data_IF_777919814515
#
_entry.id   IF_777919814515
#
_cell.length_a   1.000
_cell.length_b   1.000
_cell.length_c   1.000
_cell.angle_alpha   90.00
_cell.angle_beta   90.00
_cell.angle_gamma   90.00
#
_symmetry.space_group_name_H-M   'P 1'
#
loop_
_entity.id
_entity.type
_entity.pdbx_description
1 polymer ?
#
# COMPACT_ATOMS: atom_id res chain seq x y z
N UNK A 1 -0.02 35.09 -21.19
CA UNK A 1 1.35 34.12 -21.47
C UNK A 1 1.35 32.63 -21.22
N UNK A 2 1.95 31.85 -22.48
CA UNK A 2 2.11 30.52 -22.77
C UNK A 2 2.96 29.91 -21.57
N UNK A 3 2.55 29.46 -20.89
CA UNK A 3 3.76 28.76 -19.55
C UNK A 3 4.40 27.83 -20.33
N UNK A 4 5.91 26.97 -19.39
CA UNK A 4 6.33 26.26 -20.14
C UNK A 4 5.22 25.05 -19.57
N UNK A 5 4.33 24.93 -18.80
CA UNK A 5 3.93 24.00 -18.11
C UNK A 5 2.23 24.04 -19.03
N UNK A 6 1.76 24.86 -19.70
CA UNK A 6 1.02 25.05 -20.88
C UNK A 6 1.00 24.42 -22.16
N UNK A 7 2.50 24.02 -22.48
CA UNK A 7 3.21 23.76 -23.66
C UNK A 7 3.45 22.35 -23.36
N UNK A 8 3.92 21.81 -22.37
CA UNK A 8 3.58 20.72 -21.99
C UNK A 8 2.74 19.67 -21.90
N UNK A 9 1.81 20.12 -21.53
CA UNK A 9 0.18 19.56 -21.23
C UNK A 9 0.08 19.78 -22.52
N UNK A 10 0.11 20.41 -23.31
CA UNK A 10 -0.37 20.28 -24.98
C UNK A 10 0.16 19.14 -25.91
N UNK A 11 1.97 18.87 -25.38
CA UNK A 11 2.31 17.87 -25.98
C UNK A 11 2.03 16.43 -24.69
N UNK A 12 1.73 16.65 -24.15
CA UNK A 12 1.27 15.48 -23.05
C UNK A 12 0.03 14.87 -23.93
N UNK A 13 -1.24 15.81 -24.19
CA UNK A 13 -2.70 14.93 -24.72
C UNK A 13 -2.32 14.82 -26.19
N UNK A 14 -1.27 14.83 -26.78
CA UNK A 14 -0.76 14.03 -27.99
C UNK A 14 0.07 12.60 -27.99
N UNK A 15 0.74 13.49 -26.82
CA UNK A 15 2.17 11.93 -26.89
C UNK A 15 1.31 10.87 -25.93
N UNK A 16 0.23 11.14 -25.22
CA UNK A 16 0.52 10.15 -23.85
C UNK A 16 -0.86 9.82 -24.00
N UNK A 17 -2.03 8.08 -23.49
CA UNK A 17 -3.75 7.84 -23.62
C UNK A 17 -4.37 8.65 -22.77
N UNK A 18 -5.61 9.02 -22.68
CA UNK A 18 -5.99 9.60 -21.70
C UNK A 18 -6.20 8.87 -20.47
N UNK A 19 -6.02 7.55 -20.23
CA UNK A 19 -6.53 6.72 -19.01
C UNK A 19 -5.26 6.75 -17.97
N UNK A 20 -4.15 7.45 -18.61
CA UNK A 20 -2.97 8.16 -18.03
C UNK A 20 -3.38 9.56 -17.39
N UNK A 21 -4.03 9.46 -16.27
CA UNK A 21 -4.65 10.66 -15.46
C UNK A 21 -3.71 11.14 -14.29
N UNK A 22 -3.58 12.91 -14.56
CA UNK A 22 -2.73 13.30 -13.81
C UNK A 22 -3.52 14.10 -12.84
N UNK A 23 -3.03 14.53 -11.16
CA UNK A 23 -3.05 15.17 -10.54
C UNK A 23 -3.09 16.76 -10.73
N UNK A 24 -1.76 17.31 -10.70
CA UNK A 24 -1.55 18.59 -11.21
C UNK A 24 -1.07 18.96 -12.78
N UNK A 25 -1.56 20.27 -13.31
CA UNK A 25 -1.37 20.86 -14.50
C UNK A 25 0.03 21.42 -15.00
N UNK A 26 0.94 21.44 -13.76
CA UNK A 26 2.38 21.58 -13.61
C UNK A 26 3.24 20.29 -13.67
N UNK A 27 4.66 20.63 -13.85
CA UNK A 27 5.66 19.64 -14.06
C UNK A 27 6.69 19.98 -13.11
N UNK A 28 6.70 18.65 -12.10
CA UNK A 28 8.57 18.77 -11.47
C UNK A 28 9.49 18.78 -12.01
N UNK A 29 10.87 19.66 -11.56
CA UNK A 29 12.00 19.66 -12.27
C UNK A 29 13.09 18.66 -11.16
N UNK A 30 12.57 19.13 -9.93
CA UNK A 30 14.03 18.41 -8.89
C UNK A 30 12.94 18.37 -7.71
N UNK A 31 12.90 17.31 -6.62
CA UNK A 31 12.43 17.04 -5.71
C UNK A 31 13.40 16.99 -4.47
N UNK A 32 13.52 17.02 -3.23
CA UNK A 32 14.38 16.84 -2.33
C UNK A 32 13.89 16.95 -0.64
N UNK A 33 13.81 15.88 -0.13
CA UNK A 33 12.90 15.72 1.54
C UNK A 33 11.32 15.80 1.19
N UNK A 34 11.31 16.42 1.96
CA UNK A 34 9.17 16.94 1.58
C UNK A 34 9.27 17.95 0.79
N UNK A 35 9.88 18.15 -0.40
CA UNK A 35 10.01 19.25 -1.48
C UNK A 35 10.02 19.36 -2.77
N UNK A 36 8.88 19.75 -3.49
CA UNK A 36 9.25 19.70 -4.70
C UNK A 36 9.19 20.72 -5.49
N UNK A 37 9.93 21.12 -6.42
CA UNK A 37 9.96 22.10 -7.41
C UNK A 37 9.52 21.81 -8.80
N UNK A 38 8.68 22.64 -9.29
CA UNK A 38 8.31 22.50 -10.76
C UNK A 38 9.42 23.43 -11.52
N UNK A 39 9.30 23.01 -12.96
CA UNK A 39 10.17 23.43 -14.10
C UNK A 39 10.35 25.08 -13.75
N UNK A 40 9.13 26.17 -13.17
CA UNK A 40 9.03 27.91 -12.91
C UNK A 40 9.66 27.78 -12.00
N UNK A 41 10.04 26.78 -11.01
CA UNK A 41 10.72 27.01 -9.72
C UNK A 41 9.81 27.54 -8.08
N UNK A 42 8.65 26.99 -8.78
CA UNK A 42 7.77 27.13 -7.53
C UNK A 42 7.76 25.70 -7.16
N UNK A 43 7.44 26.11 -5.13
CA UNK A 43 8.30 24.71 -4.52
C UNK A 43 6.99 24.46 -3.64
N UNK A 44 6.83 23.21 -3.39
CA UNK A 44 5.38 22.64 -2.68
C UNK A 44 5.71 21.81 -1.91
N UNK A 45 4.97 21.65 -0.58
CA UNK A 45 5.50 20.60 0.38
C UNK A 45 4.61 19.32 -0.01
N UNK A 46 4.93 18.05 -0.27
CA UNK A 46 4.57 16.88 -0.77
C UNK A 46 4.19 16.26 0.65
N UNK A 47 2.66 16.10 0.75
CA UNK A 47 2.15 15.69 1.57
C UNK A 47 1.59 13.92 0.64
N UNK A 48 1.37 14.15 -0.41
CA UNK A 48 1.41 12.73 -1.13
C UNK A 48 2.45 11.84 -1.02
N UNK A 49 3.94 12.37 -1.27
CA UNK A 49 5.06 11.00 -0.92
C UNK A 49 4.61 10.34 -2.32
N UNK A 50 4.77 10.55 -3.15
CA UNK A 50 4.22 9.83 -4.48
C UNK A 50 3.36 8.93 -4.65
N UNK A 51 2.40 9.07 -3.97
CA UNK A 51 0.88 7.83 -3.27
C UNK A 51 1.67 7.34 -2.39
N UNK A 52 1.99 7.40 -0.95
CA UNK A 52 2.89 7.03 -0.10
C UNK A 52 3.81 6.24 -0.41
N UNK A 53 4.76 6.62 -1.24
CA UNK A 53 5.98 5.48 -1.80
C UNK A 53 7.08 6.38 -0.79
N UNK A 54 7.39 7.76 -0.40
CA UNK A 54 8.28 8.15 -0.20
C UNK A 54 8.53 8.67 1.72
N UNK A 55 8.46 7.35 2.22
CA UNK A 55 8.63 7.80 4.16
C UNK A 55 10.25 8.06 4.47
N UNK A 56 11.11 7.80 3.65
CA UNK A 56 12.28 8.63 3.65
C UNK A 56 12.36 9.92 3.18
N UNK A 57 11.51 10.87 2.46
CA UNK A 57 11.89 11.47 1.84
C UNK A 57 12.20 11.07 0.40
N UNK A 58 12.27 12.56 -0.74
CA UNK A 58 12.60 12.74 -1.67
C UNK A 58 14.50 12.35 -1.87
N UNK A 59 15.10 11.31 -2.16
CA UNK A 59 16.07 11.26 -2.50
C UNK A 59 16.95 11.15 -1.22
N UNK A 60 16.31 10.70 -0.53
CA UNK A 60 17.47 10.40 0.79
C UNK A 60 18.51 10.09 0.32
N UNK A 61 19.84 10.47 1.61
CA UNK A 61 21.42 10.39 0.98
C UNK A 61 21.85 8.76 1.25
N UNK A 62 21.23 8.54 2.27
CA UNK A 62 21.42 6.96 2.15
C UNK A 62 21.21 5.91 0.75
N UNK A 63 19.77 5.91 0.33
CA UNK A 63 19.54 5.20 -0.49
C UNK A 63 20.13 5.78 -2.10
N UNK A 64 20.60 7.28 -1.77
CA UNK A 64 21.00 7.54 -3.27
C UNK A 64 22.40 7.05 -3.42
N UNK A 65 22.85 6.82 -2.34
CA UNK A 65 24.82 6.54 -2.13
C UNK A 65 24.41 5.10 -2.26
N UNK A 66 23.64 4.03 -1.94
CA UNK A 66 23.13 3.09 -1.99
C UNK A 66 23.27 2.44 -3.58
N UNK A 67 22.70 3.33 -4.21
CA UNK A 67 22.14 2.94 -5.41
C UNK A 67 23.18 3.37 -6.69
N UNK A 68 23.90 4.00 -6.35
CA UNK A 68 24.75 4.67 -6.68
C UNK A 68 26.08 3.65 -7.14
N UNK A 69 25.99 2.83 -5.80
CA UNK A 69 27.38 1.96 -5.64
C UNK A 69 26.63 0.76 -6.31
N UNK A 70 25.58 0.30 -6.36
CA UNK A 70 24.93 -1.06 -6.41
C UNK A 70 25.38 -0.57 -8.03
N UNK A 71 25.22 0.78 -8.62
CA UNK A 71 25.43 0.99 -10.63
C UNK A 71 26.53 0.90 -10.77
N UNK A 72 27.97 0.49 -10.12
CA UNK A 72 29.48 0.31 -10.68
C UNK A 72 29.40 -1.24 -10.56
N UNK A 73 28.74 -2.01 -9.74
CA UNK A 73 28.87 -3.24 -9.88
C UNK A 73 28.23 -3.80 -10.53
N UNK A 74 26.62 -3.98 -11.14
CA UNK A 74 26.00 -3.98 -11.96
C UNK A 74 24.59 -3.95 -12.26
N UNK A 75 24.19 -3.86 -13.36
CA UNK A 75 22.82 -3.32 -13.19
C UNK A 75 21.59 -4.21 -13.33
N UNK A 76 21.44 -5.40 -13.93
CA UNK A 76 20.69 -6.47 -14.14
C UNK A 76 21.41 -7.92 -14.26
N UNK A 77 20.98 -9.00 -13.63
CA UNK A 77 21.31 -10.58 -14.17
C UNK A 77 20.23 -11.15 -14.05
N UNK A 78 18.85 -10.86 -13.86
CA UNK A 78 17.64 -11.51 -13.62
C UNK A 78 18.05 -12.45 -12.85
N UNK A 79 17.39 -12.56 -11.55
CA UNK A 79 17.62 -12.84 -10.16
C UNK A 79 18.19 -14.97 -10.78
N UNK A 80 16.77 -15.17 -11.46
CA UNK A 80 16.27 -16.39 -11.58
C UNK A 80 17.43 -16.92 -12.55
N UNK A 81 18.37 -16.50 -12.99
CA UNK A 81 18.98 -17.05 -14.14
C UNK A 81 20.96 -16.68 -13.01
N UNK A 82 21.20 -15.78 -12.40
CA UNK A 82 22.20 -15.44 -11.89
C UNK A 82 21.85 -14.72 -10.78
N UNK A 83 21.88 -15.57 -9.45
CA UNK A 83 21.54 -14.95 -8.48
C UNK A 83 23.06 -14.04 -7.63
N UNK A 84 22.21 -12.90 -6.63
CA UNK A 84 22.98 -12.00 -6.14
C UNK A 84 22.67 -12.45 -4.49
N UNK A 85 24.02 -11.90 -3.71
CA UNK A 85 23.62 -11.84 -2.45
C UNK A 85 22.74 -10.98 -1.84
N UNK A 86 22.65 -9.76 -2.33
CA UNK A 86 22.13 -8.37 -1.78
C UNK A 86 21.08 -8.76 -1.82
N UNK A 87 20.29 -9.95 -2.55
CA UNK A 87 18.56 -10.21 -2.85
C UNK A 87 18.43 -10.96 -1.27
N UNK A 88 19.56 -12.18 -1.31
CA UNK A 88 19.46 -13.26 -0.28
C UNK A 88 19.43 -12.69 1.11
N UNK A 89 20.35 -11.30 1.13
CA UNK A 89 20.35 -10.65 2.40
C UNK A 89 19.22 -9.91 2.86
N UNK A 90 18.72 -9.35 2.03
CA UNK A 90 17.32 -8.46 2.00
C UNK A 90 16.10 -9.16 2.71
N UNK A 91 16.18 -10.54 1.50
CA UNK A 91 14.52 -11.60 2.11
C UNK A 91 15.37 -11.91 3.93
N UNK A 92 16.59 -12.12 4.17
CA UNK A 92 17.09 -12.22 5.42
C UNK A 92 16.74 -10.98 6.48
N UNK A 93 16.44 -10.42 6.02
CA UNK A 93 15.99 -8.88 6.74
C UNK A 93 14.95 -8.52 6.82
N UNK A 94 14.26 -9.17 6.29
CA UNK A 94 12.73 -8.84 5.86
C UNK A 94 12.33 -10.23 6.71
N UNK A 95 12.54 -11.59 6.96
CA UNK A 95 12.09 -12.69 7.90
C UNK A 95 12.41 -12.26 9.26
N UNK A 96 13.21 -11.49 9.45
CA UNK A 96 13.41 -11.53 11.44
C UNK A 96 12.72 -9.92 11.37
N UNK A 97 12.04 -9.33 10.70
CA UNK A 97 11.66 -8.28 11.17
C UNK A 97 9.82 -8.60 11.17
N UNK A 98 9.49 -9.12 10.48
CA UNK A 98 8.23 -9.45 9.77
C UNK A 98 7.73 -10.07 10.40
N UNK A 99 6.26 -9.60 11.05
CA UNK A 99 4.98 -10.14 12.22
C UNK A 99 4.73 -11.49 11.85
N UNK A 100 5.21 -12.51 10.91
CA UNK A 100 5.04 -13.54 10.85
C UNK A 100 5.07 -14.71 11.95
N UNK A 101 4.47 -15.55 12.27
CA UNK A 101 4.06 -16.42 13.21
C UNK A 101 5.42 -17.75 13.08
N UNK A 102 6.41 -18.03 13.20
CA UNK A 102 7.55 -19.24 12.59
C UNK A 102 8.30 -18.70 12.13
N UNK A 103 9.14 -19.49 11.29
CA UNK A 103 10.17 -19.07 10.63
C UNK A 103 9.33 -18.43 8.89
N UNK A 104 10.10 -17.29 8.53
CA UNK A 104 9.63 -16.91 7.32
C UNK A 104 10.46 -16.99 6.01
N UNK A 105 9.24 -16.83 5.23
CA UNK A 105 10.44 -16.64 3.91
C UNK A 105 10.11 -15.06 3.12
N UNK A 106 10.84 -14.55 1.90
CA UNK A 106 10.49 -13.97 1.34
C UNK A 106 10.71 -13.74 -0.13
N UNK A 107 9.80 -13.42 -1.17
CA UNK A 107 10.46 -13.75 -2.60
C UNK A 107 9.79 -11.60 -2.86
N UNK A 108 10.87 -11.47 -3.90
CA UNK A 108 10.72 -10.16 -4.45
C UNK A 108 9.83 -9.91 -5.82
N UNK A 109 9.22 -8.98 -5.85
CA UNK A 109 8.91 -8.46 -7.09
C UNK A 109 9.01 -7.11 -7.32
N UNK A 110 8.28 -6.56 -8.72
CA UNK A 110 8.68 -4.93 -9.01
C UNK A 110 7.88 -4.28 -8.35
N UNK A 111 5.96 -4.21 -8.38
CA UNK A 111 4.96 -3.78 -8.30
C UNK A 111 3.89 -4.17 -7.21
N UNK A 112 3.60 -3.69 -6.13
CA UNK A 112 2.30 -3.88 -5.36
C UNK A 112 1.47 -4.97 -5.87
N UNK A 113 0.88 -4.29 -6.99
CA UNK A 113 -0.09 -5.31 -7.85
C UNK A 113 0.44 -6.85 -8.21
N UNK A 114 2.17 -6.93 -8.64
CA UNK A 114 2.61 -8.70 -8.36
C UNK A 114 3.05 -8.97 -6.76
N UNK A 115 3.08 -7.89 -6.30
CA UNK A 115 3.12 -8.91 -4.65
C UNK A 115 1.65 -9.64 -4.68
N UNK A 116 0.40 -8.70 -4.40
CA UNK A 116 -0.67 -9.29 -4.13
C UNK A 116 -0.74 -10.63 -4.92
N UNK A 117 -0.99 -10.32 -6.67
CA UNK A 117 -1.18 -11.73 -7.11
C UNK A 117 -0.34 -12.62 -7.30
N UNK A 118 1.08 -12.79 -6.71
CA UNK A 118 1.56 -13.55 -6.16
C UNK A 118 1.38 -13.96 -4.55
N UNK A 119 1.13 -13.46 -3.57
CA UNK A 119 -0.11 -13.82 -2.87
C UNK A 119 -0.76 -14.66 -3.12
N UNK A 120 -2.11 -14.49 -3.57
CA UNK A 120 -2.38 -15.50 -3.82
C UNK A 120 -2.42 -16.65 -4.88
N UNK A 121 -1.36 -16.31 -5.75
CA UNK A 121 -0.95 -17.99 -6.47
C UNK A 121 -0.69 -18.50 -5.23
N UNK A 122 0.62 -18.11 -4.32
CA UNK A 122 1.00 -18.99 -3.18
C UNK A 122 -0.21 -19.58 -2.51
N UNK A 123 -0.87 -18.59 -1.99
CA UNK A 123 -2.81 -19.22 -1.18
C UNK A 123 -3.19 -20.04 -1.50
N UNK A 124 -3.46 -20.30 -3.02
CA UNK A 124 -4.14 -21.24 -4.07
C UNK A 124 -3.01 -21.93 -3.76
N UNK A 125 -1.62 -22.18 -3.98
CA UNK A 125 -1.03 -23.39 -4.01
C UNK A 125 -1.20 -24.32 -2.83
N UNK A 126 -0.94 -23.48 -1.50
CA UNK A 126 -0.50 -23.99 -0.81
C UNK A 126 -2.29 -24.49 -0.21
N UNK A 127 -3.04 -24.06 -0.46
CA UNK A 127 -4.60 -24.80 -0.04
C UNK A 127 -4.92 -25.69 -1.05
N UNK A 128 -4.53 -25.49 -1.99
CA UNK A 128 -5.87 -26.33 -3.28
C UNK A 128 -6.50 -25.60 -3.31
N UNK A 129 -6.98 -24.22 -2.60
CA UNK A 129 -8.36 -24.04 -3.26
C UNK A 129 -8.84 -22.91 -3.67
N UNK A 130 -9.78 -22.30 -4.34
CA UNK A 130 -9.61 -20.87 -5.85
C UNK A 130 -10.31 -19.67 -5.03
N UNK A 131 -10.93 -19.66 -3.72
CA UNK A 131 -11.90 -18.77 -3.59
C UNK A 131 -10.76 -17.60 -2.95
N UNK A 132 -11.18 -16.14 -2.83
CA UNK A 132 -10.40 -15.08 -1.95
C UNK A 132 -11.80 -14.11 -1.48
N UNK A 133 -11.63 -13.80 -0.52
CA UNK A 133 -11.90 -13.03 0.49
C UNK A 133 -11.80 -11.72 0.30
N UNK A 134 -11.95 -10.76 0.29
CA UNK A 134 -11.69 -9.06 0.07
C UNK A 134 -12.56 -8.74 0.64
N UNK A 135 -12.17 -6.75 1.05
CA UNK A 135 -13.49 -6.31 1.71
C UNK A 135 -13.79 -4.97 0.93
N UNK A 136 -14.90 -4.30 0.76
CA UNK A 136 -15.33 -3.44 0.42
C UNK A 136 -14.41 -2.04 0.59
N UNK A 137 -14.51 -1.27 -0.38
CA UNK A 137 -13.27 0.03 -0.27
C UNK A 137 -11.97 -0.06 -0.46
N UNK A 138 -11.74 -1.96 -0.20
CA UNK A 138 -10.36 -2.17 -0.41
C UNK A 138 -9.73 -1.88 -1.96
N UNK A 139 -8.29 -1.30 -1.66
CA UNK A 139 -7.55 -1.11 -2.94
C UNK A 139 -6.21 -2.14 -2.97
N UNK A 140 -5.89 -3.28 -4.16
CA UNK A 140 -5.21 -4.20 -4.14
C UNK A 140 -4.07 -4.12 -5.33
N UNK A 141 -4.39 -3.20 -6.27
CA UNK A 141 -3.71 -3.28 -7.44
C UNK A 141 -4.87 -2.83 -9.18
N UNK A 142 -4.13 -2.78 -9.82
CA UNK A 142 -4.78 -2.41 -11.52
C UNK A 142 -4.28 -3.86 -12.29
N UNK A 143 -4.00 -4.47 -12.15
CA UNK A 143 -4.23 -6.07 -12.92
C UNK A 143 -5.30 -6.87 -12.56
N UNK A 144 -5.35 -7.95 -13.37
CA UNK A 144 -7.25 -7.73 -13.77
C UNK A 144 -7.78 -8.75 -12.16
N UNK A 145 -6.55 -9.60 -11.30
CA UNK A 145 -7.01 -10.37 -10.22
C UNK A 145 -7.13 -9.02 -8.99
N UNK A 146 -5.96 -8.45 -9.14
CA UNK A 146 -5.89 -7.36 -8.01
C UNK A 146 -7.04 -6.34 -8.15
N UNK A 147 -7.54 -5.76 -9.58
CA UNK A 147 -8.59 -4.90 -9.60
C UNK A 147 -9.96 -5.82 -9.34
N UNK A 148 -10.29 -7.34 -9.44
CA UNK A 148 -11.23 -8.07 -9.17
C UNK A 148 -11.35 -7.76 -7.73
N UNK A 149 -9.89 -7.94 -7.09
CA UNK A 149 -10.20 -7.77 -5.29
C UNK A 149 -10.04 -6.06 -4.74
N UNK A 150 -10.35 -5.25 -5.84
CA UNK A 150 -10.26 -4.47 -5.53
C UNK A 150 -11.85 -3.52 -5.06
N UNK A 151 -12.27 -3.29 -4.20
CA UNK A 151 -13.66 -2.65 -3.35
C UNK A 151 -14.34 -1.45 -4.22
N UNK A 152 -13.46 -1.05 -5.30
CA UNK A 152 -14.32 0.13 -5.83
C UNK A 152 -14.03 -0.02 -7.34
N UNK A 153 -15.55 0.35 -8.04
CA UNK A 153 -15.72 0.33 -9.21
C UNK A 153 -15.00 1.50 -9.99
N UNK A 154 -15.36 2.58 -9.66
CA UNK A 154 -14.80 3.97 -10.65
C UNK A 154 -13.64 4.04 -9.59
N UNK A 155 -12.30 4.51 -10.29
CA UNK A 155 -12.00 4.09 -11.84
C UNK A 155 -11.59 2.99 -12.32
N UNK A 156 -11.42 2.31 -11.51
CA UNK A 156 -11.10 1.29 -11.47
C UNK A 156 -10.70 -0.22 -12.56
N UNK A 157 -12.21 -0.54 -12.09
CA UNK A 157 -12.88 -1.80 -13.23
C UNK A 157 -13.94 -1.06 -14.06
N UNK A 158 -14.32 -0.27 -13.85
CA UNK A 158 -15.22 0.31 -15.25
C UNK A 158 -14.66 0.26 -16.80
N UNK A 159 -15.40 -0.26 -17.43
CA UNK A 159 -15.70 -0.63 -19.17
C UNK A 159 -13.81 -1.38 -19.15
N UNK A 160 -13.76 -1.96 -18.37
CA UNK A 160 -12.43 -3.24 -18.91
C UNK A 160 -12.84 -4.69 -18.52
N UNK A 161 -14.23 -4.97 -18.70
CA UNK A 161 -14.68 -5.77 -19.02
C UNK A 161 -15.32 -7.04 -18.14
N UNK A 162 -15.55 -8.25 -18.12
CA UNK A 162 -15.38 -9.58 -16.73
C UNK A 162 -13.91 -9.44 -16.08
N UNK A 163 -14.22 -9.43 -14.86
CA UNK A 163 -13.43 -9.71 -13.62
C UNK A 163 -12.54 -11.24 -13.39
N UNK A 164 -11.81 -11.77 -13.26
CA UNK A 164 -11.41 -12.88 -12.51
C UNK A 164 -12.72 -13.47 -11.85
N UNK A 165 -13.46 -14.80 -11.82
CA UNK A 165 -14.05 -15.44 -10.84
C UNK A 165 -13.56 -15.45 -9.67
N UNK A 166 -14.16 -16.33 -8.25
CA UNK A 166 -13.74 -16.61 -7.49
C UNK A 166 -13.06 -15.34 -6.36
N UNK A 167 -13.79 -14.04 -6.96
CA UNK A 167 -13.38 -13.03 -5.38
C UNK A 167 -14.83 -12.50 -4.83
N UNK A 168 -14.73 -12.38 -3.89
CA UNK A 168 -16.10 -12.21 -2.92
C UNK A 168 -15.45 -10.78 -1.73
N UNK A 169 -16.63 -10.05 -1.83
CA UNK A 169 -16.38 -8.77 -1.05
C UNK A 169 -17.20 -8.75 0.33
N UNK A 170 -16.23 -8.87 1.37
CA UNK A 170 -17.06 -8.79 2.60
C UNK A 170 -17.00 -6.79 2.95
N UNK A 171 -18.06 -6.50 4.37
CA UNK A 171 -18.10 -5.80 4.76
C UNK A 171 -16.40 -4.92 5.70
N UNK A 172 -15.69 -4.14 5.56
CA UNK A 172 -14.59 -3.93 6.39
C UNK A 172 -15.44 -3.06 7.53
N UNK A 173 -14.90 -3.14 8.63
CA UNK A 173 -15.18 -2.50 9.84
C UNK A 173 -15.15 -1.04 9.79
N UNK A 174 -16.41 0.08 10.00
CA UNK A 174 -16.15 1.16 9.96
C UNK A 174 -16.81 1.64 10.90
N UNK A 175 -16.53 1.81 12.62
CA UNK A 175 -18.09 2.12 13.04
C UNK A 175 -18.57 3.88 12.89
N UNK A 176 -17.40 4.51 12.83
CA UNK A 176 -18.16 5.87 12.32
C UNK A 176 -18.70 5.86 10.94
N UNK A 177 -19.05 4.98 10.52
CA UNK A 177 -19.81 4.59 9.24
C UNK A 177 -20.97 3.56 9.30
N UNK A 178 -21.31 3.27 10.65
CA UNK A 178 -22.33 2.45 11.07
C UNK A 178 -22.08 0.76 10.59
N UNK A 179 -20.73 0.82 10.67
CA UNK A 179 -20.29 -1.08 10.27
C UNK A 179 -19.38 -1.47 11.25
N UNK A 180 -20.21 -1.67 11.94
CA UNK A 180 -19.60 -2.95 13.51
C UNK A 180 -18.86 -3.63 13.23
N UNK A 181 -18.04 -4.11 14.34
CA UNK A 181 -17.63 -5.29 14.10
C UNK A 181 -18.21 -6.59 13.88
N UNK A 182 -19.16 -6.81 14.48
CA UNK A 182 -20.04 -7.60 14.30
C UNK A 182 -20.79 -7.60 12.57
N UNK A 183 -21.50 -7.02 12.00
CA UNK A 183 -21.55 -6.94 11.04
C UNK A 183 -20.88 -6.96 9.79
N UNK A 184 -19.23 -6.93 10.25
CA UNK A 184 -18.59 -6.77 9.20
C UNK A 184 -17.96 -8.37 9.38
N UNK A 185 -18.17 -9.20 10.62
CA UNK A 185 -17.57 -10.56 10.62
C UNK A 185 -19.33 -11.05 10.00
N UNK A 186 -20.44 -10.84 10.05
CA UNK A 186 -21.48 -11.83 9.72
C UNK A 186 -21.04 -11.77 8.03
N UNK A 187 -21.06 -10.67 8.00
CA UNK A 187 -20.88 -10.65 6.20
C UNK A 187 -20.09 -11.68 5.93
N UNK A 188 -18.88 -12.12 6.61
CA UNK A 188 -17.39 -13.49 6.03
C UNK A 188 -18.50 -14.60 6.28
N UNK A 189 -19.30 -14.58 7.23
CA UNK A 189 -20.09 -16.20 7.56
C UNK A 189 -21.63 -15.65 6.68
N UNK A 190 -21.83 -14.75 5.79
CA UNK A 190 -22.98 -14.50 4.73
C UNK A 190 -22.17 -15.41 3.51
N UNK A 191 -21.01 -14.92 3.11
CA UNK A 191 -20.24 -15.50 1.86
C UNK A 191 -20.11 -16.69 2.18
N UNK A 192 -20.01 -17.60 3.19
CA UNK A 192 -19.98 -18.80 3.42
C UNK A 192 -21.11 -19.67 3.77
N UNK A 193 -21.81 -18.80 3.55
CA UNK A 193 -23.58 -19.55 3.29
C UNK A 193 -24.59 -19.48 2.16
N UNK A 194 -23.87 -18.53 1.25
CA UNK A 194 -24.57 -17.74 0.00
C UNK A 194 -23.64 -18.13 -1.20
N UNK A 195 -22.59 -17.84 -1.29
CA UNK A 195 -21.67 -17.55 -2.12
C UNK A 195 -20.58 -18.78 -2.66
N UNK A 196 -19.73 -19.10 -1.84
CA UNK A 196 -18.57 -20.31 -1.82
C UNK A 196 -18.17 -20.85 -0.36
N UNK A 197 -18.46 -21.94 -0.40
CA UNK A 197 -18.11 -22.64 0.81
C UNK A 197 -16.72 -22.52 1.49
N UNK A 198 -16.69 -22.47 3.34
CA UNK A 198 -15.73 -22.50 3.59
C UNK A 198 -14.16 -23.60 3.46
N UNK A 199 -14.46 -24.37 2.89
CA UNK A 199 -13.56 -25.14 2.63
C UNK A 199 -12.73 -25.28 0.71
N UNK A 200 -13.78 -24.24 0.28
CA UNK A 200 -13.42 -23.75 -0.94
C UNK A 200 -11.86 -22.45 -0.98
N UNK A 201 -12.20 -21.99 0.33
CA UNK A 201 -11.59 -20.31 0.21
C UNK A 201 -10.17 -20.72 0.70
N UNK A 202 -8.83 -20.15 -0.33
CA UNK A 202 -7.67 -20.32 0.03
C UNK A 202 -7.37 -19.24 0.69
N UNK A 203 -7.86 -18.06 0.71
CA UNK A 203 -6.87 -16.97 1.61
C UNK A 203 -8.20 -15.67 2.03
N UNK A 204 -8.26 -15.04 2.93
CA UNK A 204 -8.70 -13.63 3.42
C UNK A 204 -7.66 -12.58 3.28
N UNK A 205 -7.56 -11.52 2.43
CA UNK A 205 -7.12 -10.43 2.06
C UNK A 205 -7.48 -9.32 2.62
N UNK A 206 -6.73 -8.86 3.56
CA UNK A 206 -7.12 -6.93 4.00
C UNK A 206 -6.27 -5.96 3.68
N UNK A 207 -6.18 -4.75 3.72
CA UNK A 207 -5.04 -3.90 4.12
C UNK A 207 -5.39 -3.58 5.78
N UNK A 208 -4.43 -3.31 6.53
CA UNK A 208 -4.42 -3.03 8.30
C UNK A 208 -4.91 -2.14 8.36
N UNK A 209 -4.63 -0.65 7.27
CA UNK A 209 -5.45 0.46 7.44
C UNK A 209 -5.69 0.76 5.83
N UNK A 210 -6.74 0.63 5.32
CA UNK A 210 -7.63 1.11 3.91
C UNK A 210 -6.61 1.89 3.42
N UNK A 211 -5.96 2.34 2.41
CA UNK A 211 -5.49 3.58 2.06
C UNK A 211 -6.38 4.33 1.22
N UNK A 212 -6.57 3.76 -0.46
CA UNK A 212 -7.50 4.34 -1.08
C UNK A 212 -9.32 4.23 -0.53
N UNK A 213 -9.34 3.35 1.07
CA UNK A 213 -10.27 3.47 1.53
C UNK A 213 -11.10 4.66 2.59
N UNK A 214 -10.15 5.08 2.65
CA UNK A 214 -10.53 5.99 3.53
C UNK A 214 -9.82 6.37 4.60
N UNK A 215 -8.42 5.79 4.80
CA UNK A 215 -7.68 5.68 5.85
C UNK A 215 -8.10 4.95 7.09
N UNK A 216 -8.72 3.75 6.68
CA UNK A 216 -9.72 3.22 7.76
C UNK A 216 -8.98 2.46 8.52
N UNK A 217 -8.59 2.53 10.33
CA UNK A 217 -7.66 1.46 11.08
C UNK A 217 -8.75 0.26 11.33
N UNK A 218 -8.25 -0.91 10.86
CA UNK A 218 -8.85 -2.10 11.78
C UNK A 218 -8.57 -2.49 13.01
N UNK A 219 -9.93 -2.65 12.95
CA UNK A 219 -10.02 -2.52 15.12
C UNK A 219 -9.77 -3.99 15.13
N UNK A 220 -8.66 -4.21 16.14
CA UNK A 220 -8.28 -5.40 16.97
C UNK A 220 -9.33 -6.44 16.76
N UNK A 221 -10.22 -6.25 17.69
CA UNK A 221 -10.95 -7.30 18.15
C UNK A 221 -11.54 -8.12 16.38
N UNK A 222 -11.44 -7.06 15.45
CA UNK A 222 -12.14 -7.55 13.89
C UNK A 222 -10.91 -8.68 13.72
N UNK A 223 -9.19 -8.19 13.52
CA UNK A 223 -8.55 -9.02 13.27
C UNK A 223 -8.66 -10.49 14.23
N UNK A 224 -8.61 -10.08 15.23
CA UNK A 224 -8.71 -11.47 15.97
C UNK A 224 -9.73 -12.32 15.74
N UNK A 225 -11.18 -12.15 15.53
CA UNK A 225 -11.88 -12.68 15.20
C UNK A 225 -11.98 -13.61 13.97
N UNK A 226 -11.46 -12.23 12.65
CA UNK A 226 -11.19 -12.88 11.43
C UNK A 226 -9.90 -14.20 11.35
N UNK A 227 -9.09 -14.11 12.18
CA UNK A 227 -8.13 -14.98 12.59
C UNK A 227 -8.57 -16.00 13.27
N UNK A 228 -9.24 -16.36 13.93
CA UNK A 228 -10.48 -17.12 14.28
C UNK A 228 -11.08 -18.27 13.65
N UNK A 229 -11.52 -17.55 12.61
CA UNK A 229 -12.47 -17.79 11.57
C UNK A 229 -11.28 -18.71 10.47
N UNK A 230 -10.43 -18.15 10.05
CA UNK A 230 -9.45 -18.35 9.29
C UNK A 230 -8.29 -19.72 9.56
N UNK A 231 -8.32 -19.72 10.88
CA UNK A 231 -8.22 -21.08 11.69
C UNK A 231 -8.70 -22.36 11.77
N UNK A 232 -9.78 -22.08 11.69
CA UNK A 232 -11.28 -22.85 12.14
C UNK A 232 -11.32 -23.65 10.38
N UNK A 233 -11.22 -23.12 9.99
CA UNK A 233 -11.24 -23.45 8.27
C UNK A 233 -10.18 -24.06 7.56
N UNK A 234 -8.96 -23.18 8.09
CA UNK A 234 -7.65 -23.47 7.19
C UNK A 234 -7.39 -22.38 6.55
N UNK A 235 -7.80 -21.24 6.23
CA UNK A 235 -8.08 -20.15 5.36
C UNK A 235 -6.65 -19.24 5.95
N UNK A 236 -5.99 -19.08 4.68
CA UNK A 236 -4.71 -18.08 5.07
C UNK A 236 -5.34 -16.85 5.32
N UNK A 237 -4.67 -15.99 6.63
CA UNK A 237 -5.00 -14.49 6.48
C UNK A 237 -3.57 -13.58 5.63
N UNK A 238 -4.13 -12.91 4.86
CA UNK A 238 -3.40 -12.27 3.98
C UNK A 238 -3.27 -10.32 4.44
N UNK A 239 -2.24 -10.39 4.81
CA UNK A 239 -2.33 -8.84 5.22
C UNK A 239 -1.28 -7.96 4.11
N UNK A 240 -2.60 -6.70 3.57
CA UNK A 240 -1.74 -6.03 2.46
C UNK A 240 -1.22 -5.28 3.14
N UNK A 241 -0.05 -4.80 2.83
CA UNK A 241 1.06 -3.61 3.59
C UNK A 241 1.55 -2.65 3.04
N UNK A 242 1.21 -3.14 1.73
CA UNK A 242 1.95 -2.29 0.58
C UNK A 242 1.77 -0.75 0.67
N UNK A 243 0.55 -0.14 1.64
CA UNK A 243 0.70 1.48 1.68
C UNK A 243 1.15 1.54 3.21
N UNK A 244 0.70 0.64 4.05
CA UNK A 244 0.70 0.52 5.52
C UNK A 244 2.30 0.45 6.39
N UNK A 245 3.08 -0.24 5.55
CA UNK A 245 4.27 -0.99 5.47
C UNK A 245 5.44 0.64 5.83
N UNK A 246 7.03 -0.27 6.20
CA UNK A 246 7.97 0.66 6.02
C UNK A 246 7.77 2.23 7.06
N UNK A 247 7.15 1.64 8.06
CA UNK A 247 7.45 3.02 9.01
C UNK A 247 5.96 3.82 9.22
N UNK A 248 5.15 3.87 7.73
CA UNK A 248 4.24 4.50 7.64
C UNK A 248 3.33 4.66 8.54
N UNK A 249 2.82 3.73 8.97
CA UNK A 249 1.91 3.81 10.63
C UNK A 249 2.72 3.47 12.24
N UNK A 250 4.01 4.43 12.43
CA UNK A 250 4.69 4.96 13.14
C UNK A 250 5.00 2.67 13.53
N UNK A 251 5.33 1.92 13.26
CA UNK A 251 5.98 0.53 13.33
C UNK A 251 6.40 0.35 11.54
N UNK A 252 7.55 -0.45 11.88
CA UNK A 252 7.81 -1.01 10.49
C UNK A 252 6.42 -2.12 9.22
N UNK A 253 5.80 -2.49 10.10
CA UNK A 253 4.57 -3.13 9.70
C UNK A 253 3.57 -2.75 10.42
N UNK A 254 2.85 -2.50 9.77
CA UNK A 254 1.50 -2.23 10.52
C UNK A 254 0.85 -3.06 11.04
N UNK A 255 1.04 -4.49 10.75
CA UNK A 255 0.45 -5.64 11.82
C UNK A 255 1.09 -5.55 12.65
N UNK A 256 2.66 -4.80 13.16
CA UNK A 256 2.99 -5.00 14.70
C UNK A 256 2.32 -4.10 15.78
N UNK A 257 1.17 -3.69 15.29
CA UNK A 257 0.12 -3.06 16.46
C UNK A 257 -0.69 -4.10 17.19
N UNK A 258 -1.01 -5.68 16.20
CA UNK A 258 -1.33 -6.37 16.49
C UNK A 258 -0.73 -7.47 17.28
N UNK A 259 -1.74 -8.10 18.34
CA UNK A 259 -1.19 -9.84 18.45
C UNK A 259 -1.25 -10.71 17.37
N UNK A 260 -2.54 -10.25 16.82
CA UNK A 260 -2.78 -11.48 15.60
C UNK A 260 -1.89 -11.45 14.87
N UNK A 261 -1.15 -12.43 13.98
CA UNK A 261 -0.17 -12.82 12.81
C UNK A 261 -0.95 -12.85 11.30
N UNK A 262 -0.76 -12.66 10.66
CA UNK A 262 -0.99 -12.80 9.24
C UNK A 262 0.17 -14.20 8.74
N UNK A 263 -0.47 -14.88 7.72
CA UNK A 263 0.01 -15.77 7.13
C UNK A 263 0.92 -15.59 5.77
N UNK A 264 0.84 -14.39 5.21
CA UNK A 264 1.42 -14.00 4.41
C UNK A 264 1.72 -12.26 4.40
N UNK A 265 2.07 -11.60 4.04
CA UNK A 265 1.96 -9.97 3.90
C UNK A 265 2.70 -9.67 2.83
N UNK A 266 1.81 -8.76 2.17
CA UNK A 266 2.52 -7.90 0.66
C UNK A 266 3.17 -6.41 0.85
N UNK A 267 4.36 -6.32 0.29
CA UNK A 267 4.68 -4.89 0.47
C UNK A 267 5.13 -4.61 -0.74
N UNK A 268 5.10 -3.15 -0.66
CA UNK A 268 5.78 -2.34 -1.91
C UNK A 268 6.49 -0.74 -1.42
N UNK A 269 6.00 -0.09 -2.43
CA UNK A 269 5.96 1.47 -1.98
C UNK A 269 7.32 1.77 -1.13
N UNK A 270 7.33 2.41 -0.28
CA UNK A 270 8.31 2.77 0.81
C UNK A 270 9.52 1.86 1.06
N UNK A 271 8.83 0.68 0.89
CA UNK A 271 10.59 -0.79 0.65
C UNK A 271 11.35 0.16 -0.59
N UNK A 272 11.14 1.05 -1.08
CA UNK A 272 12.26 0.46 -1.88
C UNK A 272 12.36 2.51 -2.69
N UNK A 273 11.69 3.15 -1.32
CA UNK A 273 12.25 4.43 -1.23
C UNK A 273 11.97 5.24 -2.88
N UNK A 274 11.28 5.27 -3.36
CA UNK A 274 11.08 5.75 -4.76
C UNK A 274 11.25 5.12 -5.90
N UNK A 275 11.90 3.82 -5.71
CA UNK A 275 12.78 2.92 -6.63
C UNK A 275 11.76 1.83 -6.65
N UNK A 276 11.47 0.88 -7.72
CA UNK A 276 10.11 -0.18 -7.99
C UNK A 276 11.00 -1.45 -7.44
N UNK A 277 9.82 -1.91 -6.50
CA UNK A 277 10.19 -3.33 -5.24
C UNK A 277 9.03 -3.50 -4.65
N UNK A 278 8.94 -4.88 -4.74
CA UNK A 278 7.50 -5.47 -3.96
C UNK A 278 8.04 -6.45 -3.57
N UNK A 279 7.18 -7.33 -2.40
CA UNK A 279 7.49 -8.63 -1.83
C UNK A 279 6.09 -9.19 -1.47
N UNK A 280 6.36 -10.41 -1.16
CA UNK A 280 5.65 -11.19 -0.35
C UNK A 280 6.80 -12.29 0.82
N UNK A 281 5.96 -11.50 2.03
CA UNK A 281 7.02 -12.36 3.30
C UNK A 281 5.89 -12.89 3.91
N UNK A 282 6.21 -14.35 4.30
CA UNK A 282 5.10 -15.18 5.09
C UNK A 282 5.47 -17.04 5.67
N UNK A 283 4.74 -17.13 6.22
CA UNK A 283 5.39 -18.40 7.03
C UNK A 283 6.00 -19.74 6.12
N UNK A 284 7.66 -19.91 6.10
CA UNK A 284 8.16 -20.58 5.36
C UNK A 284 7.09 -21.97 4.65
N UNK A 285 6.27 -22.51 5.39
CA UNK A 285 5.96 -23.75 4.59
C UNK A 285 4.90 -23.45 3.99
N UNK A 286 4.66 -21.87 3.68
CA UNK A 286 3.24 -21.38 2.96
C UNK A 286 3.95 -21.14 1.54
N UNK A 287 5.35 -19.96 2.03
CA UNK A 287 6.17 -19.98 0.51
C UNK A 287 6.96 -20.84 -0.04
N UNK A 288 6.91 -21.83 0.40
CA UNK A 288 7.29 -23.07 -0.08
C UNK A 288 6.54 -23.94 -1.19
N UNK A 289 5.25 -23.64 -1.02
CA UNK A 289 4.57 -24.61 -1.88
C UNK A 289 4.24 -23.95 -3.65
N UNK A 290 4.79 -23.35 -3.82
CA UNK A 290 4.60 -23.33 -5.19
C UNK A 290 5.89 -23.98 -5.53
N UNK A 291 6.30 -24.73 -6.99
CA UNK A 291 7.29 -25.30 -7.31
C UNK A 291 8.09 -23.90 -8.29
N UNK A 292 9.56 -24.65 -7.97
CA UNK A 292 10.82 -23.75 -8.70
C UNK A 292 10.34 -23.44 -10.11
N UNK A 293 10.07 -21.77 -10.42
CA UNK A 293 9.79 -21.46 -11.32
C UNK A 293 8.66 -20.63 -11.16
N UNK A 294 7.46 -21.27 -10.34
CA UNK A 294 6.17 -20.69 -9.89
C UNK A 294 6.08 -19.31 -9.79
N UNK A 295 7.35 -18.90 -8.98
CA UNK A 295 7.41 -17.30 -8.73
C UNK A 295 8.52 -16.53 -8.97
N UNK A 296 8.22 -15.50 -9.78
CA UNK A 296 9.61 -15.23 -9.88
C UNK A 296 8.56 -13.71 -11.17
N UNK A 297 9.87 -12.93 -11.80
CA UNK A 297 9.99 -12.08 -13.04
C UNK A 297 10.97 -11.28 -13.79
N UNK A 298 11.40 -11.00 -14.67
CA UNK A 298 12.63 -10.62 -15.34
C UNK A 298 13.37 -9.32 -14.45
N UNK A 299 12.10 -9.15 -14.27
CA UNK A 299 12.88 -7.53 -13.23
C UNK A 299 12.47 -8.01 -11.85
N UNK A 300 11.83 -8.87 -11.26
CA UNK A 300 11.93 -9.25 -9.83
C UNK A 300 12.99 -8.92 -8.80
N UNK A 301 12.84 -7.96 -7.62
CA UNK A 301 13.89 -8.21 -7.10
C UNK A 301 15.45 -7.26 -7.72
N UNK A 302 14.79 -6.56 -8.50
CA UNK A 302 15.87 -5.67 -9.23
C UNK A 302 17.33 -5.26 -8.39
N UNK A 303 18.59 -5.90 -8.64
CA UNK A 303 19.66 -5.27 -7.62
C UNK A 303 19.68 -3.96 -7.23
N UNK A 304 19.28 -2.80 -8.47
CA UNK A 304 19.37 -1.45 -8.22
C UNK A 304 17.93 -1.32 -6.54
N UNK A 305 17.34 -1.89 -6.87
CA UNK A 305 16.34 -1.76 -6.19
C UNK A 305 16.47 -2.25 -4.69
N UNK A 306 16.98 -3.30 -5.00
CA UNK A 306 17.29 -4.09 -3.58
C UNK A 306 18.39 -3.52 -2.75
N UNK A 307 19.00 -2.54 -3.30
CA UNK A 307 19.91 -1.68 -2.29
C UNK A 307 19.71 -0.73 -2.30
N UNK A 308 18.30 -0.04 -2.76
CA UNK A 308 17.61 0.83 -2.25
C UNK A 308 16.58 0.53 -1.00
N UNK A 309 16.30 -0.63 -1.17
CA UNK A 309 15.43 -1.09 -0.07
C UNK A 309 16.31 -1.37 0.94
N UNK A 310 17.16 -1.85 1.18
CA UNK A 310 18.72 -2.02 2.24
C UNK A 310 18.76 -0.68 2.99
N UNK A 311 18.82 0.30 2.03
CA UNK A 311 19.50 1.72 2.47
C UNK A 311 18.20 2.17 3.36
N UNK A 312 16.96 1.71 2.53
CA UNK A 312 15.74 2.36 3.42
C UNK A 312 15.26 1.78 4.88
N UNK A 313 15.72 0.84 4.82
CA UNK A 313 15.34 -0.14 6.05
C UNK A 313 16.56 0.40 7.28
N UNK A 314 17.49 0.51 6.80
CA UNK A 314 18.73 1.25 7.35
C UNK A 314 18.59 2.27 8.33
N UNK A 315 17.91 3.71 6.45
CA UNK A 315 17.48 4.79 7.47
C UNK A 315 16.16 4.64 8.51
N UNK A 316 15.26 3.88 8.41
CA UNK A 316 14.23 4.01 9.21
C UNK A 316 14.41 3.72 10.66
N UNK A 317 15.74 2.62 10.80
CA UNK A 317 16.04 1.67 11.97
C UNK A 317 17.26 3.34 12.56
N UNK A 318 18.00 3.79 12.23
CA UNK A 318 18.76 4.59 12.37
C UNK A 318 18.85 6.22 12.83
N UNK A 319 17.85 6.41 12.11
CA UNK A 319 17.15 7.84 12.45
C UNK A 319 16.09 7.71 12.89
N UNK A 320 15.21 6.43 13.89
CA UNK A 320 13.92 6.35 14.18
C UNK A 320 12.67 7.10 13.30
N UNK A 321 12.24 6.78 12.36
CA UNK A 321 11.54 7.34 11.28
C UNK A 321 10.37 6.74 11.94
N UNK A 322 10.27 5.27 12.86
CA UNK A 322 9.16 5.19 13.14
C UNK A 322 8.38 6.18 14.05
N UNK A 323 9.29 6.50 15.22
CA UNK A 323 9.28 7.34 16.11
C UNK A 323 8.45 8.77 15.99
N UNK A 324 9.47 9.19 14.52
CA UNK A 324 8.80 10.33 13.83
C UNK A 324 7.70 10.27 12.89
N UNK A 325 7.11 8.98 12.73
CA UNK A 325 5.54 9.07 12.15
C UNK A 325 5.00 9.04 13.37
N UNK A 326 5.09 9.10 14.35
CA UNK A 326 4.07 8.65 15.58
C UNK A 326 3.98 10.56 15.87
N UNK A 327 5.10 10.90 16.09
CA UNK A 327 5.40 12.22 16.34
C UNK A 327 4.51 13.37 15.53
N UNK A 328 4.73 12.95 13.76
CA UNK A 328 3.96 13.94 12.95
C UNK A 328 2.55 13.71 13.01
N UNK A 329 2.30 12.44 13.07
CA UNK A 329 0.87 11.86 13.00
C UNK A 329 0.15 12.44 14.41
N UNK A 330 0.71 12.56 15.69
CA UNK A 330 -0.30 13.06 16.91
C UNK A 330 0.11 14.18 16.64
N UNK A 331 0.73 15.52 15.58
CA UNK A 331 0.74 17.02 15.70
C UNK A 331 -0.21 17.23 15.00
N UNK A 332 -0.07 16.77 13.61
CA UNK A 332 -1.22 16.83 12.45
C UNK A 332 -2.88 16.90 13.45
N UNK A 333 -2.89 15.63 13.84
CA UNK A 333 -4.02 15.47 14.60
C UNK A 333 -4.50 16.41 15.33
N UNK A 334 -3.52 16.84 16.13
CA UNK A 334 -3.56 18.54 17.22
C UNK A 334 -4.08 19.39 16.63
N UNK A 335 -3.49 19.77 15.47
CA UNK A 335 -4.30 20.63 14.49
C UNK A 335 -5.49 20.86 13.75
N UNK A 336 -5.11 19.12 13.28
CA UNK A 336 -6.20 19.24 12.72
C UNK A 336 -8.12 19.14 13.70
N UNK A 337 -7.64 18.37 14.98
CA UNK A 337 -8.10 18.84 16.14
C UNK A 337 -9.16 20.21 16.04
N UNK A 338 -8.03 21.40 16.58
CA UNK A 338 -8.17 22.61 16.64
C UNK A 338 -8.96 23.32 15.12
N UNK A 339 -9.05 22.81 14.23
CA UNK A 339 -9.75 23.30 12.98
C UNK A 339 -11.12 22.58 13.34
N UNK A 340 -11.24 21.46 13.88
CA UNK A 340 -12.67 21.14 13.72
C UNK A 340 -13.41 21.74 14.81
N UNK A 341 -12.99 22.04 15.92
CA UNK A 341 -13.69 22.97 16.74
C UNK A 341 -14.63 24.16 15.87
N UNK A 342 -14.30 24.77 15.41
CA UNK A 342 -14.18 26.17 14.11
C UNK A 342 -15.04 25.66 12.83
N UNK A 343 -15.32 24.22 12.52
CA UNK A 343 -15.93 23.92 11.51
C UNK A 343 -16.22 22.19 11.44
N UNK A 344 -17.05 22.16 13.05
CA UNK A 344 -17.38 20.95 12.78
C UNK A 344 -18.33 20.53 12.29
N UNK A 345 -19.14 21.62 11.11
CA UNK A 345 -20.25 21.21 10.36
C UNK A 345 -19.44 20.65 8.78
N UNK A 346 -18.45 21.01 8.48
CA UNK A 346 -17.43 20.79 7.58
C UNK A 346 -16.78 19.50 7.84
N UNK A 347 -15.97 19.55 9.01
CA UNK A 347 -15.03 18.34 9.01
C UNK A 347 -15.26 17.10 10.07
N UNK A 348 -15.97 16.09 9.52
CA UNK A 348 -17.09 14.99 10.27
C UNK A 348 -16.25 14.11 10.87
N UNK A 349 -15.06 13.66 10.57
CA UNK A 349 -14.11 12.89 11.09
C UNK A 349 -12.45 13.01 11.08
N UNK A 350 -11.58 12.59 12.08
CA UNK A 350 -10.03 12.84 11.68
C UNK A 350 -9.49 11.04 12.05
N UNK A 351 -9.07 10.82 11.48
CA UNK A 351 -8.49 8.84 11.51
C UNK A 351 -7.21 9.38 11.49
N UNK A 352 -6.50 8.57 12.48
CA UNK A 352 -4.60 8.32 12.26
C UNK A 352 -4.14 6.91 12.91
N UNK A 353 -3.42 6.96 12.45
CA UNK A 353 -1.99 5.59 12.73
C UNK A 353 -0.89 5.80 12.22
N UNK A 354 0.34 6.56 13.49
CA UNK A 354 1.67 7.21 12.60
C UNK A 354 0.99 8.12 11.81
N UNK A 355 1.85 8.02 10.72
CA UNK A 355 1.73 9.62 9.99
C UNK A 355 0.16 9.32 8.76
N UNK A 356 -0.27 8.17 8.68
CA UNK A 356 -1.57 8.00 7.76
C UNK A 356 -2.79 8.49 8.13
N UNK A 357 -2.91 9.83 8.45
CA UNK A 357 -3.86 10.68 8.88
C UNK A 357 -4.47 11.29 7.55
N UNK A 358 -5.97 11.21 7.80
CA UNK A 358 -7.41 11.59 7.25
C UNK A 358 -8.12 12.47 7.48
N UNK A 359 -8.61 13.26 6.87
CA UNK A 359 -9.98 14.31 7.38
C UNK A 359 -10.51 13.83 6.66
N UNK A 360 -11.95 13.31 7.37
CA UNK A 360 -13.53 13.41 6.59
C UNK A 360 -14.09 14.63 6.62
N UNK A 361 -14.00 15.01 5.32
CA UNK A 361 -15.42 16.00 4.93
C UNK A 361 -16.30 15.86 5.15
N UNK A 362 -17.56 16.81 4.96
CA UNK A 362 -19.13 15.99 4.42
C UNK A 362 -19.05 15.51 2.96
N UNK A 363 -19.04 16.42 2.12
CA UNK A 363 -18.94 16.13 0.81
C UNK A 363 -17.71 15.68 0.19
N UNK A 364 -17.49 15.15 -1.08
CA UNK A 364 -16.18 14.91 -1.92
C UNK A 364 -16.05 16.36 -2.51
N UNK A 365 -17.18 17.03 -2.78
CA UNK A 365 -16.61 18.15 -3.77
C UNK A 365 -15.83 19.40 -2.55
N UNK A 366 -16.43 19.20 -1.34
CA UNK A 366 -15.55 20.14 -0.32
C UNK A 366 -13.95 19.68 -0.18
N UNK A 367 -13.59 18.48 0.03
CA UNK A 367 -12.62 17.69 -0.25
C UNK A 367 -12.02 17.94 -1.78
N UNK A 368 -12.93 17.91 -2.81
CA UNK A 368 -11.69 18.07 -3.97
C UNK A 368 -11.42 20.22 -3.88
N UNK A 369 -12.55 20.74 -3.09
CA UNK A 369 -12.07 22.27 -3.10
C UNK A 369 -11.11 22.70 -2.08
N UNK A 370 -10.69 21.79 -0.83
CA UNK A 370 -9.26 21.68 -0.03
C UNK A 370 -8.46 21.32 -1.03
N UNK A 371 -8.44 20.67 -1.64
CA UNK A 371 -6.83 19.71 -2.40
C UNK A 371 -6.69 20.91 -3.29
N UNK A 372 -7.27 21.48 -4.40
CA UNK A 372 -7.20 22.77 -4.64
C UNK A 372 -6.85 23.83 -4.52
N UNK A 373 -7.33 24.13 -3.32
CA UNK A 373 -6.81 25.24 -2.60
C UNK A 373 -5.12 24.76 -1.58
N UNK A 374 -5.46 23.85 -1.29
CA UNK A 374 -4.09 23.36 -0.99
C UNK A 374 -2.99 23.70 -2.02
N UNK A 375 -2.99 22.45 -2.82
CA UNK A 375 -2.04 22.87 -4.44
C UNK A 375 -2.04 24.54 -4.91
N UNK A 376 -2.72 24.97 -4.76
CA UNK A 376 -2.82 26.92 -5.05
C UNK A 376 -1.68 27.37 -3.83
N UNK A 377 -1.70 26.81 -2.79
CA UNK A 377 -0.90 27.69 -1.64
C UNK A 377 0.60 26.68 -1.51
N UNK A 378 0.77 25.76 -2.61
CA UNK A 378 1.94 24.93 -2.43
C UNK A 378 2.17 23.93 -1.31
N UNK A 379 0.79 23.34 -1.42
CA UNK A 379 1.02 22.14 -0.33
C UNK A 379 0.46 21.11 -1.13
N UNK A 380 0.41 19.88 -1.45
CA UNK A 380 -0.01 18.82 -2.28
C UNK A 380 -0.59 17.33 -1.33
N UNK A 381 -1.47 17.45 -1.38
CA UNK A 381 -2.79 16.78 -0.51
C UNK A 381 -3.62 15.24 -1.61
N UNK A 382 -3.74 14.41 -1.24
CA UNK A 382 -4.53 13.30 -1.84
C UNK A 382 -5.49 13.18 -1.38
N UNK A 383 -6.77 12.97 -2.05
CA UNK A 383 -8.16 12.56 -1.59
C UNK A 383 -7.87 11.00 -1.72
N UNK A 384 -8.98 10.60 -0.55
CA UNK A 384 -9.20 9.01 -0.97
C UNK A 384 -10.39 8.75 -0.16
N UNK A 385 -11.05 7.37 -0.10
CA UNK A 385 -12.38 6.84 0.33
C UNK A 385 -13.59 7.12 -0.44
N UNK A 386 -14.81 7.08 -0.25
CA UNK A 386 -16.12 7.51 -0.85
C UNK A 386 -16.73 8.67 -0.49
N UNK A 387 -16.26 9.48 0.49
CA UNK A 387 -16.72 10.94 0.59
C UNK A 387 -15.44 11.64 0.23
N UNK A 388 -14.20 11.38 0.02
CA UNK A 388 -12.75 12.69 -0.25
C UNK A 388 -12.35 12.73 1.14
#
# INVERSE_FOLDING_TARGET
>A
MDTQHSALNARKQQATPRGVGVMCQWYAEKAENATIWDKEGNQFIDFAGGIAVLNTGHRHPKVIAAVTEQLTKFTHTAYQVTPYESYVALAERINERAPIAGPAKAAFFTTGAEAVENAVKIARCYTGRHGIITFGNGFHGRSFMTMAMTGKTAPYKRDFGVMPAGVFHARYPVPAKGISVDAAIESVEDIFSEDIAPHDVAAIVLEPVQGEGGFNVVPAEFLKRLRAICDKHGILLVADEVQSGFARTGKLFAMNHYETKADLITMAKSLGGGFPISGVVGRAEVMDAPNPGGLGGTYAGSPIAVAAAHAVIDAIEEENLCDRANELGAELVATLKDIQQTTSDVVTDIRALGSMVAVELETAEQAKVVQNYAMENGLLLLTCGKYG
#
